data_IF_555215165571
#
_entry.id   IF_555215165571
#
_cell.length_a   1.000
_cell.length_b   1.000
_cell.length_c   1.000
_cell.angle_alpha   90.00
_cell.angle_beta   90.00
_cell.angle_gamma   90.00
#
_symmetry.space_group_name_H-M   'P 1'
#
loop_
_entity.id
_entity.type
_entity.pdbx_description
1 polymer ?
#
# COMPACT_ATOMS: atom_id res chain seq x y z
N UNK A 1 -16.89 -11.05 -33.41
CA UNK A 1 -17.02 -11.79 -32.53
C UNK A 1 -15.86 -11.41 -31.07
N UNK A 2 -15.70 -10.94 -30.33
CA UNK A 2 -15.39 -10.59 -29.29
C UNK A 2 -15.57 -11.70 -28.22
N UNK A 3 -14.45 -12.15 -27.51
CA UNK A 3 -14.07 -13.17 -26.97
C UNK A 3 -14.84 -12.74 -25.05
N UNK A 4 -16.25 -13.48 -24.54
CA UNK A 4 -15.95 -12.87 -23.60
C UNK A 4 -15.49 -13.74 -22.52
N UNK A 5 -14.56 -14.47 -22.62
CA UNK A 5 -13.75 -15.79 -21.74
C UNK A 5 -13.25 -15.02 -20.58
N UNK A 6 -12.24 -13.95 -21.08
CA UNK A 6 -11.12 -13.30 -20.20
C UNK A 6 -12.06 -12.25 -18.95
N UNK A 7 -12.39 -11.79 -19.27
CA UNK A 7 -13.48 -10.84 -18.03
C UNK A 7 -13.99 -11.37 -17.17
N UNK A 8 -14.87 -13.36 -17.58
CA UNK A 8 -15.40 -13.53 -16.64
C UNK A 8 -14.57 -14.16 -15.68
N UNK A 9 -13.45 -14.83 -15.99
CA UNK A 9 -12.50 -15.29 -15.45
C UNK A 9 -11.34 -14.28 -14.47
N UNK A 10 -11.21 -13.27 -14.82
CA UNK A 10 -10.61 -12.31 -13.71
C UNK A 10 -11.44 -11.69 -12.83
N UNK A 11 -12.86 -11.51 -13.12
CA UNK A 11 -14.20 -11.10 -12.26
C UNK A 11 -14.01 -12.02 -10.82
N UNK A 12 -14.23 -13.48 -11.35
CA UNK A 12 -14.43 -14.75 -10.51
C UNK A 12 -13.43 -14.71 -9.71
N UNK A 13 -11.85 -14.42 -9.92
CA UNK A 13 -10.48 -14.27 -9.36
C UNK A 13 -10.65 -13.22 -8.23
N UNK A 14 -10.66 -12.32 -8.63
CA UNK A 14 -11.02 -10.81 -7.44
C UNK A 14 -12.30 -11.18 -6.41
N UNK A 15 -13.30 -11.87 -6.52
CA UNK A 15 -14.70 -11.99 -5.66
C UNK A 15 -13.74 -13.05 -4.82
N UNK A 16 -12.76 -14.13 -5.24
CA UNK A 16 -12.19 -15.25 -4.42
C UNK A 16 -11.50 -14.68 -3.60
N UNK A 17 -10.92 -13.45 -3.89
CA UNK A 17 -9.80 -12.58 -2.89
C UNK A 17 -10.23 -11.89 -2.42
N UNK A 18 -11.94 -11.55 -2.06
CA UNK A 18 -12.29 -10.99 -1.26
C UNK A 18 -12.55 -9.60 -1.64
N UNK A 19 -12.34 -8.67 -2.85
CA UNK A 19 -12.84 -7.80 -3.73
C UNK A 19 -14.38 -7.83 -3.76
N UNK A 20 -15.34 -6.35 -3.11
CA UNK A 20 -16.56 -6.30 -3.26
C UNK A 20 -16.74 -5.60 -4.71
N UNK A 21 -15.82 -4.68 -5.34
CA UNK A 21 -15.95 -4.16 -6.43
C UNK A 21 -15.35 -4.27 -7.49
N UNK A 22 -15.03 -5.82 -7.88
CA UNK A 22 -14.50 -7.02 -8.89
C UNK A 22 -14.16 -5.87 -10.21
N UNK A 23 -15.25 -5.33 -10.47
CA UNK A 23 -15.24 -4.38 -11.61
C UNK A 23 -14.43 -3.11 -11.77
N UNK A 24 -14.63 -2.54 -10.35
CA UNK A 24 -13.29 -1.37 -10.33
C UNK A 24 -11.79 -1.75 -10.04
N UNK A 25 -11.80 -2.78 -9.29
CA UNK A 25 -10.38 -3.92 -9.32
C UNK A 25 -9.68 -3.47 -10.67
N UNK A 26 -10.37 -4.54 -11.58
CA UNK A 26 -10.18 -5.02 -12.77
C UNK A 26 -10.01 -3.52 -13.45
N UNK A 27 -10.71 -2.22 -13.44
CA UNK A 27 -10.32 -0.95 -14.38
C UNK A 27 -9.04 -0.76 -13.72
N UNK A 28 -8.61 -0.60 -12.07
CA UNK A 28 -7.42 -0.32 -11.67
C UNK A 28 -5.74 -1.37 -11.88
N UNK A 29 -6.24 -2.45 -12.19
CA UNK A 29 -5.08 -3.71 -12.20
C UNK A 29 -5.05 -3.38 -13.63
N UNK A 30 -5.85 -2.71 -14.54
CA UNK A 30 -5.36 -2.14 -16.00
C UNK A 30 -4.68 -1.15 -16.29
N UNK A 31 -4.59 0.00 -15.19
CA UNK A 31 -3.99 0.97 -15.40
C UNK A 31 -2.30 1.07 -15.36
N UNK A 32 -2.03 1.90 -15.83
CA UNK A 32 -0.63 2.26 -16.41
C UNK A 32 0.73 2.06 -15.20
N UNK A 33 0.12 2.35 -14.40
CA UNK A 33 0.72 2.13 -12.52
C UNK A 33 1.47 1.04 -12.19
N UNK A 34 0.53 -0.14 -12.78
CA UNK A 34 0.26 -1.80 -12.63
C UNK A 34 0.75 -2.35 -13.23
N UNK A 35 1.20 -1.98 -14.29
CA UNK A 35 1.18 -2.66 -16.36
C UNK A 35 2.28 -3.72 -16.06
N UNK A 36 3.17 -3.55 -15.27
CA UNK A 36 4.22 -4.31 -15.23
C UNK A 36 4.07 -5.56 -14.24
N UNK A 37 2.79 -5.44 -13.29
CA UNK A 37 2.65 -6.61 -12.43
C UNK A 37 1.02 -7.21 -12.02
N UNK A 38 0.37 -6.41 -12.76
CA UNK A 38 -1.09 -6.74 -12.48
C UNK A 38 -1.03 -8.34 -12.63
N UNK A 39 -1.05 -8.90 -13.69
CA UNK A 39 -0.70 -10.15 -13.39
C UNK A 39 -0.10 -11.36 -12.73
N UNK A 40 0.87 -10.38 -11.83
CA UNK A 40 1.09 -11.03 -10.70
C UNK A 40 0.76 -11.97 -9.81
N UNK A 41 0.76 -12.80 -9.71
CA UNK A 41 -0.01 -14.00 -8.27
C UNK A 41 0.25 -13.49 -6.62
N UNK A 42 1.70 -13.13 -6.89
CA UNK A 42 1.91 -12.21 -5.51
C UNK A 42 1.39 -11.09 -4.82
N UNK A 43 0.80 -10.14 -6.11
CA UNK A 43 0.42 -9.20 -5.83
C UNK A 43 -1.02 -9.10 -5.58
N UNK A 44 -1.63 -10.49 -6.02
CA UNK A 44 -2.77 -10.62 -5.73
C UNK A 44 -3.82 -11.10 -4.51
N UNK A 45 -2.78 -12.43 -4.42
CA UNK A 45 -2.63 -12.92 -2.88
C UNK A 45 -2.41 -11.88 -1.85
N UNK A 46 -1.77 -11.23 -2.57
CA UNK A 46 -1.05 -10.75 -1.00
C UNK A 46 -2.52 -9.20 -0.83
N UNK A 47 -2.73 -9.37 -1.60
CA UNK A 47 -4.34 -8.19 -2.04
C UNK A 47 -5.13 -8.77 -0.88
N UNK A 48 -5.59 -9.87 -1.21
CA UNK A 48 -6.66 -10.73 -0.96
C UNK A 48 -6.27 -11.30 0.77
N UNK A 49 -5.23 -11.05 0.80
CA UNK A 49 -4.93 -11.11 2.64
C UNK A 49 -5.03 -10.33 3.48
N UNK A 50 -5.39 -9.02 2.81
CA UNK A 50 -5.52 -7.52 3.77
C UNK A 50 -7.15 -7.59 4.31
N UNK A 51 -7.87 -6.62 5.18
CA UNK A 51 -8.93 -6.48 5.82
C UNK A 51 -9.69 -5.83 4.64
N UNK A 52 -9.79 -4.96 4.15
CA UNK A 52 -10.38 -4.77 2.89
C UNK A 52 -9.63 -4.65 1.31
N UNK A 53 -9.21 -5.74 0.24
CA UNK A 53 -8.79 -5.81 -0.75
C UNK A 53 -8.80 -4.68 -1.76
N UNK A 54 -10.01 -3.68 -1.76
CA UNK A 54 -10.48 -2.62 -2.64
C UNK A 54 -9.92 -1.30 -2.04
N UNK A 55 -9.82 -0.83 -0.82
CA UNK A 55 -9.17 0.05 -0.15
C UNK A 55 -7.06 -0.45 -0.53
N UNK A 56 -7.16 -1.64 0.08
CA UNK A 56 -5.46 -1.85 -0.53
C UNK A 56 -4.49 -1.05 -1.68
N UNK A 57 -6.00 -1.98 -2.61
CA UNK A 57 -5.72 -1.46 -4.15
C UNK A 57 -5.61 -0.10 -4.34
N UNK A 58 -7.04 0.65 -3.68
CA UNK A 58 -6.90 1.79 -4.20
C UNK A 58 -5.55 3.16 -3.79
N UNK A 59 -5.18 2.41 -2.33
CA UNK A 59 -4.66 3.01 -2.00
C UNK A 59 -2.99 3.01 -2.20
N UNK A 60 -3.04 1.54 -3.03
CA UNK A 60 -1.46 0.99 -3.72
C UNK A 60 -1.33 2.07 -4.94
N UNK A 61 -2.62 2.15 -5.60
CA UNK A 61 -2.32 3.06 -6.72
C UNK A 61 -1.79 4.45 -7.09
N UNK A 62 -2.93 4.99 -5.78
CA UNK A 62 -3.03 6.77 -5.30
C UNK A 62 -1.59 6.96 -4.82
N UNK A 63 -0.60 5.73 -4.09
CA UNK A 63 0.90 5.93 -3.92
C UNK A 63 1.99 5.86 -4.99
N UNK A 64 1.52 5.51 -5.67
CA UNK A 64 2.24 4.82 -6.84
C UNK A 64 1.86 5.96 -8.10
N UNK A 65 0.86 6.85 -8.15
CA UNK A 65 0.59 8.00 -8.52
C UNK A 65 1.67 8.79 -7.96
N UNK A 66 1.25 8.96 -7.07
CA UNK A 66 2.06 9.89 -6.05
C UNK A 66 3.44 10.09 -6.28
N UNK A 67 4.34 8.93 -6.79
CA UNK A 67 6.12 8.94 -6.78
C UNK A 67 6.42 10.55 -7.85
N UNK A 68 7.82 10.47 -6.85
CA UNK A 68 7.56 11.79 -8.18
C UNK A 68 8.73 11.54 -9.54
N UNK A 69 8.50 10.22 -9.43
CA UNK A 69 9.79 9.92 -10.67
C UNK A 69 9.16 8.38 -11.34
N UNK A 70 9.08 8.32 -12.72
CA UNK A 70 8.75 6.49 -13.10
C UNK A 70 10.05 5.49 -12.13
N UNK A 71 11.13 5.89 -11.76
CA UNK A 71 11.96 5.20 -11.51
C UNK A 71 11.50 4.78 -10.07
N UNK A 72 11.18 5.77 -9.53
CA UNK A 72 11.01 5.99 -7.76
C UNK A 72 9.46 4.77 -7.44
N UNK A 73 8.56 5.05 -8.64
CA UNK A 73 7.16 4.26 -8.77
C UNK A 73 7.73 2.86 -9.05
N UNK A 74 8.84 2.30 -9.68
CA UNK A 74 9.39 1.37 -10.62
C UNK A 74 9.97 0.50 -9.14
N UNK A 75 10.49 1.28 -8.62
CA UNK A 75 11.90 1.13 -7.49
C UNK A 75 10.57 0.08 -5.97
N UNK A 76 9.50 1.50 -5.90
CA UNK A 76 8.17 0.90 -5.08
C UNK A 76 7.33 -0.45 -5.81
N UNK A 77 7.19 -0.63 -6.94
CA UNK A 77 6.46 -1.68 -7.30
C UNK A 77 7.70 -3.32 -6.80
N UNK A 78 8.94 -2.79 -7.63
CA UNK A 78 10.00 -3.92 -7.04
C UNK A 78 10.06 -4.34 -5.87
N UNK A 79 10.04 -3.65 -4.98
CA UNK A 79 10.05 -3.53 -3.76
C UNK A 79 8.68 -4.79 -2.87
N UNK A 80 7.82 -4.41 -3.52
CA UNK A 80 6.75 -4.69 -2.77
C UNK A 80 6.45 -6.40 -3.36
N UNK A 81 7.01 -6.24 -4.63
CA UNK A 81 6.97 -7.87 -5.28
C UNK A 81 7.67 -8.63 -4.40
N UNK A 82 9.00 -8.39 -4.22
CA UNK A 82 10.21 -9.21 -4.01
C UNK A 82 9.85 -8.99 -2.53
N UNK A 83 10.14 -8.11 -1.52
CA UNK A 83 10.34 -8.20 0.07
C UNK A 83 8.89 -8.38 0.73
N UNK A 84 8.37 -9.77 1.14
CA UNK A 84 7.30 -9.87 1.62
C UNK A 84 6.78 -9.55 3.11
N UNK A 85 7.96 -9.34 3.66
CA UNK A 85 7.56 -8.57 5.18
C UNK A 85 6.91 -6.81 4.85
N UNK A 86 7.73 -6.35 3.81
CA UNK A 86 7.34 -4.81 3.42
C UNK A 86 5.93 -4.74 2.48
N UNK A 87 5.35 -5.86 1.87
CA UNK A 87 4.21 -5.76 1.10
C UNK A 87 3.69 -6.76 2.32
N UNK A 88 3.47 -7.09 2.95
CA UNK A 88 2.25 -7.58 3.80
C UNK A 88 1.76 -6.46 4.80
N UNK A 89 2.83 -5.65 5.60
CA UNK A 89 2.50 -4.26 5.92
C UNK A 89 2.20 -3.15 4.89
N UNK A 90 2.53 -2.97 4.28
CA UNK A 90 2.21 -1.74 3.27
C UNK A 90 0.49 -1.66 3.12
N UNK A 91 0.74 -3.37 2.23
CA UNK A 91 -0.73 -3.65 2.01
C UNK A 91 -2.14 -3.85 3.32
N UNK A 92 -1.70 -4.84 4.21
CA UNK A 92 -2.36 -4.27 5.76
C UNK A 92 -2.17 -3.13 5.73
N UNK A 93 -1.77 -1.96 5.58
CA UNK A 93 -1.90 -0.79 6.34
C UNK A 93 -2.89 -0.01 5.54
N UNK A 94 -2.81 -0.63 3.88
CA UNK A 94 -3.49 0.64 2.80
C UNK A 94 -5.40 -0.19 3.07
N UNK A 95 -5.39 -1.50 3.47
CA UNK A 95 -6.40 -2.30 3.52
C UNK A 95 -6.81 -1.96 4.77
N UNK A 96 -6.83 -1.13 5.92
CA UNK A 96 -6.92 -1.25 7.27
C UNK A 96 -6.97 -0.14 7.47
N UNK A 97 -6.43 1.27 6.65
CA UNK A 97 -7.29 2.64 7.01
C UNK A 97 -6.70 3.59 5.78
N UNK A 98 -7.88 3.67 5.51
CA UNK A 98 -7.80 5.05 4.23
C UNK A 98 -7.24 6.24 4.56
N UNK A 99 -7.15 6.57 5.89
CA UNK A 99 -6.34 7.92 6.78
C UNK A 99 -4.85 7.88 6.49
N UNK A 100 -3.94 6.50 6.82
CA UNK A 100 -2.89 5.93 6.63
C UNK A 100 -2.21 6.20 5.07
N UNK A 101 -3.37 5.60 4.11
CA UNK A 101 -3.35 5.28 2.78
C UNK A 101 -3.25 6.86 2.20
N UNK A 102 -4.20 8.19 2.64
CA UNK A 102 -4.19 9.52 2.34
C UNK A 102 -2.66 9.72 2.75
N UNK A 103 -2.31 9.66 4.00
CA UNK A 103 -1.03 9.99 4.32
C UNK A 103 -0.14 9.45 3.12
N UNK A 104 0.40 8.39 3.03
CA UNK A 104 0.94 7.80 2.43
C UNK A 104 1.36 8.37 0.93
N UNK A 105 0.01 8.70 0.36
CA UNK A 105 -0.12 9.39 -1.22
C UNK A 105 0.49 10.75 -1.20
N UNK A 106 0.50 11.47 0.42
CA UNK A 106 0.48 12.68 0.51
C UNK A 106 2.22 13.25 0.49
N UNK A 107 2.77 12.06 1.19
CA UNK A 107 3.89 12.01 1.45
C UNK A 107 4.44 10.56 1.11
N UNK A 108 4.75 10.83 -0.11
CA UNK A 108 5.37 9.78 -0.85
C UNK A 108 6.04 8.61 -0.70
N UNK A 109 7.23 9.13 0.03
CA UNK A 109 8.70 8.74 0.91
C UNK A 109 8.01 7.87 2.17
N UNK A 110 7.33 7.78 2.45
CA UNK A 110 6.83 7.36 4.02
C UNK A 110 6.79 5.93 4.22
N UNK A 111 6.54 5.64 3.07
CA UNK A 111 6.54 3.92 2.82
C UNK A 111 7.22 3.57 3.16
N UNK A 112 9.02 3.90 2.74
CA UNK A 112 10.29 3.72 3.28
C UNK A 112 10.56 3.40 4.95
N UNK A 113 9.96 4.38 5.48
CA UNK A 113 9.86 3.46 7.10
C UNK A 113 8.92 2.47 7.43
N UNK A 114 8.59 1.66 6.61
CA UNK A 114 8.02 0.20 6.76
C UNK A 114 9.05 -0.79 6.07
N UNK A 115 9.86 -0.39 5.27
CA UNK A 115 11.62 -1.30 4.74
C UNK A 115 12.12 -1.67 6.00
N UNK A 116 12.08 -0.74 6.84
CA UNK A 116 13.84 -0.81 8.39
C UNK A 116 12.66 -1.74 9.18
N UNK A 117 12.73 -3.12 9.42
CA UNK A 117 12.39 -3.58 10.12
C UNK A 117 13.25 -4.11 11.03
N UNK A 118 12.99 -4.03 12.38
CA UNK A 118 13.65 -4.46 13.15
C UNK A 118 12.39 -4.84 13.93
N UNK A 119 12.34 -6.69 14.87
CA UNK A 119 11.33 -7.01 15.80
C UNK A 119 11.18 -6.09 16.70
N UNK A 120 11.63 -5.05 17.35
CA UNK A 120 11.44 -4.19 18.28
C UNK A 120 10.45 -2.89 17.82
N UNK A 121 10.53 -2.63 16.30
CA UNK A 121 9.66 -1.41 15.81
C UNK A 121 8.29 -2.22 15.89
N UNK A 122 8.00 -3.13 16.56
CA UNK A 122 6.60 -3.65 17.13
C UNK A 122 5.70 -2.55 18.06
N UNK A 123 7.29 -2.12 19.48
CA UNK A 123 6.35 -1.99 20.37
C UNK A 123 7.49 -1.08 20.93
N UNK A 124 7.79 0.24 20.45
CA UNK A 124 8.74 1.78 20.32
C UNK A 124 7.85 1.78 21.57
N UNK A 125 8.89 1.79 22.30
CA UNK A 125 9.02 2.54 24.07
C UNK A 125 8.14 3.80 23.73
N UNK A 126 7.82 4.25 24.70
CA UNK A 126 7.63 6.01 24.89
C UNK A 126 8.21 7.16 24.53
N UNK A 127 9.44 6.74 24.67
CA UNK A 127 10.76 7.60 24.59
C UNK A 127 11.18 7.94 22.45
N UNK A 128 10.96 6.93 22.18
CA UNK A 128 10.69 6.59 20.50
C UNK A 128 9.90 7.29 20.01
N UNK A 129 8.48 7.30 20.58
CA UNK A 129 7.82 7.89 19.67
C UNK A 129 8.09 9.59 20.20
N UNK A 130 8.10 9.85 21.07
CA UNK A 130 9.09 10.96 22.00
C UNK A 130 10.17 11.50 20.41
N UNK A 131 11.02 10.87 20.41
CA UNK A 131 12.08 11.11 19.29
C UNK A 131 11.35 11.47 18.19
N UNK A 132 10.05 10.62 17.86
CA UNK A 132 10.17 10.69 16.03
C UNK A 132 9.65 12.18 16.45
N UNK A 133 8.47 12.63 17.46
CA UNK A 133 7.42 13.75 17.22
C UNK A 133 8.58 15.09 17.12
N UNK A 134 9.94 14.98 17.91
CA UNK A 134 10.94 16.08 18.67
C UNK A 134 10.78 17.89 17.43
N UNK A 135 11.24 16.78 16.45
CA UNK A 135 11.39 17.77 15.34
C UNK A 135 10.48 18.65 14.64
N UNK A 136 8.80 18.10 14.75
CA UNK A 136 7.94 18.93 15.47
C UNK A 136 7.61 20.16 15.68
N UNK A 137 7.55 21.44 14.97
CA UNK A 137 7.51 23.05 15.20
C UNK A 137 6.28 23.36 15.03
N UNK A 138 5.79 22.63 14.31
CA UNK A 138 4.28 23.47 14.22
C UNK A 138 2.76 21.73 14.54
N UNK A 139 1.98 22.24 14.68
CA UNK A 139 0.81 21.50 14.04
C UNK A 139 0.78 20.50 13.48
N UNK A 140 1.17 20.78 12.02
CA UNK A 140 1.36 20.03 11.04
C UNK A 140 2.16 19.51 10.88
N UNK A 141 3.16 19.90 11.08
CA UNK A 141 4.65 18.67 11.41
C UNK A 141 4.18 17.61 12.23
N UNK A 142 3.59 18.28 13.37
CA UNK A 142 3.25 17.28 14.57
C UNK A 142 2.29 15.71 14.27
N UNK A 143 1.22 16.26 13.27
CA UNK A 143 0.23 15.72 12.98
C UNK A 143 0.94 14.35 11.43
N UNK A 144 2.05 15.14 10.75
CA UNK A 144 2.69 14.31 9.67
C UNK A 144 3.53 13.43 10.88
N UNK A 145 4.44 13.68 11.90
CA UNK A 145 5.49 13.01 12.39
C UNK A 145 5.01 11.96 13.18
N UNK A 146 3.44 12.12 13.88
CA UNK A 146 2.24 10.96 14.51
C UNK A 146 1.94 10.31 13.25
N UNK A 147 1.77 10.45 12.41
CA UNK A 147 1.27 9.00 11.39
C UNK A 147 2.55 8.80 10.89
N UNK A 148 3.26 9.17 10.56
CA UNK A 148 4.65 8.04 10.79
C UNK A 148 5.15 7.25 11.70
N UNK A 149 4.61 7.67 12.90
CA UNK A 149 5.41 6.63 14.42
C UNK A 149 3.89 5.84 13.95
N UNK A 150 2.77 5.88 13.78
CA UNK A 150 1.84 5.08 13.42
C UNK A 150 2.28 3.78 12.27
N UNK A 151 2.56 4.22 11.37
CA UNK A 151 3.00 3.31 10.13
C UNK A 151 4.15 2.62 10.94
N UNK A 152 4.96 2.77 12.03
CA UNK A 152 6.19 1.20 12.36
C UNK A 152 5.24 0.61 13.60
N UNK A 153 4.02 0.83 13.78
CA UNK A 153 3.42 0.01 15.13
C UNK A 153 2.39 -0.96 14.00
N UNK A 154 1.72 -0.66 12.64
CA UNK A 154 0.75 -1.56 12.12
C UNK A 154 1.68 -2.17 10.97
#
# INVERSE_FOLDING_TARGET
>A
MTAPGRRSSTFTRLLRHGFTDASAAERRLDGPELAGVRDDPVLLEALGATADPDLALDGLVRLLEAQPSPAARRELLDTVIAAKPLRDRLLGVLGASAALGEHLARHAGDWQALVTYEPRDLHPGVEEFERGLAGADDPVALRVAYRRCLLSIA
#
